data_IF_120892256029
#
_entry.id   IF_120892256029
#
_cell.length_a   1.000
_cell.length_b   1.000
_cell.length_c   1.000
_cell.angle_alpha   90.00
_cell.angle_beta   90.00
_cell.angle_gamma   90.00
#
_symmetry.space_group_name_H-M   'P 1'
#
loop_
_entity.id
_entity.type
_entity.pdbx_description
1 polymer ?
#
# COMPACT_ATOMS: atom_id res chain seq x y z
N UNK A 1 -52.89 1.27 -23.85
CA UNK A 1 -51.18 1.44 -24.44
C UNK A 1 -51.45 2.78 -24.96
N UNK A 2 -50.19 3.69 -24.29
CA UNK A 2 -50.35 4.90 -24.68
C UNK A 2 -49.33 5.69 -26.09
N UNK A 3 -50.25 6.01 -26.22
CA UNK A 3 -50.15 6.05 -28.06
C UNK A 3 -48.28 6.88 -28.31
N UNK A 4 -48.13 7.41 -26.98
CA UNK A 4 -46.96 8.65 -26.61
C UNK A 4 -45.75 8.01 -27.08
N UNK A 5 -46.20 6.21 -26.37
CA UNK A 5 -44.97 5.67 -25.92
C UNK A 5 -44.81 4.58 -27.05
N UNK A 6 -45.87 4.28 -27.87
CA UNK A 6 -45.10 3.67 -29.41
C UNK A 6 -44.39 4.57 -30.00
N UNK A 7 -44.84 6.15 -30.33
CA UNK A 7 -44.49 6.74 -31.05
C UNK A 7 -43.05 6.91 -30.74
N UNK A 8 -42.69 7.02 -29.78
CA UNK A 8 -41.44 6.77 -28.72
C UNK A 8 -40.26 5.79 -29.28
N UNK A 9 -40.86 4.75 -29.18
CA UNK A 9 -40.20 3.10 -29.43
C UNK A 9 -39.78 3.39 -31.11
N UNK A 10 -40.52 4.10 -31.76
CA UNK A 10 -40.56 3.92 -33.18
C UNK A 10 -39.87 4.58 -33.59
N UNK A 11 -39.44 5.97 -32.81
CA UNK A 11 -38.23 7.16 -33.44
C UNK A 11 -36.96 6.34 -32.74
N UNK A 12 -36.82 5.41 -31.56
CA UNK A 12 -35.79 4.94 -31.05
C UNK A 12 -35.37 3.84 -32.33
N UNK A 13 -36.27 2.93 -32.59
CA UNK A 13 -35.97 2.01 -33.41
C UNK A 13 -35.49 2.31 -35.15
N UNK A 14 -36.02 3.24 -35.58
CA UNK A 14 -35.71 4.17 -37.03
C UNK A 14 -34.88 5.01 -36.92
N UNK A 15 -33.79 4.41 -35.68
CA UNK A 15 -32.51 5.72 -35.40
C UNK A 15 -31.54 5.19 -36.80
N UNK A 16 -31.34 5.65 -37.79
CA UNK A 16 -30.05 5.57 -38.79
C UNK A 16 -28.75 5.08 -38.33
N UNK A 17 -28.09 4.14 -38.84
CA UNK A 17 -26.79 3.52 -38.48
C UNK A 17 -25.91 4.43 -38.84
N UNK A 18 -24.88 5.06 -38.33
CA UNK A 18 -23.74 5.63 -38.79
C UNK A 18 -23.31 5.44 -39.79
N UNK A 19 -22.46 5.90 -40.63
CA UNK A 19 -22.07 5.35 -42.18
C UNK A 19 -20.38 4.14 -41.58
N UNK A 20 -19.52 5.61 -40.24
CA UNK A 20 -18.43 5.45 -39.81
C UNK A 20 -18.87 4.12 -38.94
N UNK A 21 -19.74 3.08 -38.71
CA UNK A 21 -19.66 2.06 -37.91
C UNK A 21 -18.47 1.22 -38.27
N UNK A 22 -18.77 0.90 -40.01
CA UNK A 22 -18.44 -0.03 -40.70
C UNK A 22 -17.16 -0.54 -41.03
N UNK A 23 -16.43 1.32 -41.14
CA UNK A 23 -15.04 1.82 -41.09
C UNK A 23 -14.33 1.32 -39.56
N UNK A 24 -15.24 1.38 -38.33
CA UNK A 24 -14.10 1.15 -37.37
C UNK A 24 -14.63 -0.38 -36.92
N UNK A 25 -15.51 -1.09 -37.37
CA UNK A 25 -15.42 -2.59 -37.38
C UNK A 25 -14.64 -3.09 -38.04
N UNK A 26 -14.05 -2.77 -39.37
CA UNK A 26 -12.93 -3.21 -39.94
C UNK A 26 -11.95 -3.10 -39.94
N UNK A 27 -11.56 -2.07 -38.91
CA UNK A 27 -10.03 -1.93 -38.71
C UNK A 27 -9.62 -2.47 -37.11
N UNK A 28 -10.98 -2.22 -36.61
CA UNK A 28 -10.23 -3.28 -34.96
C UNK A 28 -10.54 -4.66 -35.44
N UNK A 29 -10.90 -5.40 -36.09
CA UNK A 29 -11.03 -6.99 -36.99
C UNK A 29 -9.55 -7.05 -37.46
N UNK A 30 -8.87 -5.85 -37.77
CA UNK A 30 -7.35 -6.25 -38.92
C UNK A 30 -6.03 -5.89 -37.75
N UNK A 31 -6.44 -5.27 -36.69
CA UNK A 31 -5.62 -4.78 -35.60
C UNK A 31 -5.28 -6.14 -35.03
N UNK A 32 -6.54 -7.04 -34.49
CA UNK A 32 -6.59 -8.16 -33.61
C UNK A 32 -5.74 -9.58 -34.19
N UNK A 33 -5.87 -9.19 -35.73
CA UNK A 33 -5.82 -10.45 -36.41
C UNK A 33 -3.44 -10.28 -36.25
N UNK A 34 -3.47 -9.27 -36.71
CA UNK A 34 -1.93 -8.75 -36.23
C UNK A 34 -1.14 -8.66 -35.66
N UNK A 35 -1.91 -8.88 -34.21
CA UNK A 35 -1.15 -8.76 -32.91
C UNK A 35 -1.27 -9.93 -32.57
N UNK A 36 -1.76 -11.65 -33.43
CA UNK A 36 -1.90 -12.56 -33.15
C UNK A 36 -0.46 -13.49 -33.46
N UNK A 37 -0.06 -12.83 -34.48
CA UNK A 37 1.19 -13.75 -35.24
C UNK A 37 2.57 -13.32 -34.91
N UNK A 38 2.69 -12.36 -33.89
CA UNK A 38 4.54 -11.84 -33.08
C UNK A 38 4.42 -12.46 -32.12
N UNK A 39 3.83 -13.14 -31.06
CA UNK A 39 3.61 -13.16 -29.98
C UNK A 39 4.80 -14.60 -29.67
N UNK A 40 4.53 -15.56 -30.17
CA UNK A 40 5.63 -16.92 -29.84
C UNK A 40 7.21 -16.52 -30.32
N UNK A 41 7.39 -15.52 -30.63
CA UNK A 41 8.72 -15.11 -31.13
C UNK A 41 9.75 -14.29 -29.87
N UNK A 42 8.65 -13.42 -29.01
CA UNK A 42 9.26 -13.24 -27.89
C UNK A 42 9.12 -13.91 -26.37
N UNK A 43 8.58 -15.12 -26.25
CA UNK A 43 8.40 -15.71 -25.24
C UNK A 43 9.86 -16.69 -24.95
N UNK A 44 11.00 -16.64 -26.07
CA UNK A 44 12.35 -17.24 -26.05
C UNK A 44 13.50 -16.37 -25.54
N UNK A 45 12.96 -15.04 -26.08
CA UNK A 45 14.07 -13.89 -25.74
C UNK A 45 13.96 -13.60 -23.68
N UNK A 46 12.40 -13.50 -23.75
CA UNK A 46 12.04 -13.78 -22.00
C UNK A 46 12.89 -14.72 -21.25
N UNK A 47 13.06 -15.50 -21.62
CA UNK A 47 13.12 -16.87 -21.11
C UNK A 47 15.15 -16.95 -20.65
N UNK A 48 15.63 -16.20 -21.72
CA UNK A 48 17.14 -15.85 -21.99
C UNK A 48 17.47 -15.26 -20.56
N UNK A 49 16.65 -14.12 -20.99
CA UNK A 49 17.03 -13.00 -19.53
C UNK A 49 16.38 -13.11 -17.83
N UNK A 50 15.50 -14.00 -17.90
CA UNK A 50 15.53 -14.20 -16.93
C UNK A 50 16.21 -15.34 -16.50
N UNK A 51 17.13 -16.03 -16.89
CA UNK A 51 18.31 -17.13 -16.04
C UNK A 51 19.82 -15.95 -16.38
N UNK A 52 20.05 -14.79 -17.22
CA UNK A 52 20.99 -13.68 -16.89
C UNK A 52 20.71 -13.21 -15.52
N UNK A 53 19.30 -12.63 -15.06
CA UNK A 53 19.08 -11.77 -14.35
C UNK A 53 19.63 -13.13 -12.80
N UNK A 54 18.57 -13.96 -12.42
CA UNK A 54 19.27 -14.63 -11.18
C UNK A 54 20.44 -15.53 -11.27
N UNK A 55 21.10 -15.84 -12.11
CA UNK A 55 22.61 -16.09 -12.14
C UNK A 55 23.13 -14.59 -11.50
N UNK A 56 22.94 -13.68 -12.14
CA UNK A 56 23.95 -12.37 -11.37
C UNK A 56 23.47 -12.36 -9.89
N UNK A 57 22.08 -12.31 -9.64
CA UNK A 57 21.94 -12.43 -8.14
C UNK A 57 23.19 -13.24 -7.28
N UNK A 58 22.50 -14.24 -7.62
CA UNK A 58 23.01 -15.12 -6.89
C UNK A 58 24.84 -15.19 -7.06
N UNK A 59 25.40 -14.78 -7.98
CA UNK A 59 26.69 -14.31 -7.73
C UNK A 59 26.92 -12.80 -7.33
N UNK A 60 26.30 -11.66 -7.21
CA UNK A 60 26.13 -10.66 -5.95
C UNK A 60 26.27 -11.22 -5.33
N UNK A 61 24.86 -11.76 -4.59
CA UNK A 61 24.82 -12.23 -3.01
C UNK A 61 25.69 -12.99 -2.40
N UNK A 62 26.31 -13.97 -3.52
CA UNK A 62 27.55 -14.65 -2.43
C UNK A 62 29.14 -13.68 -2.87
N UNK A 63 29.25 -12.72 -3.79
CA UNK A 63 30.43 -11.87 -3.50
C UNK A 63 30.19 -11.00 -2.42
N UNK A 64 29.04 -10.85 -1.96
CA UNK A 64 28.46 -9.76 -0.57
C UNK A 64 29.37 -9.95 0.34
N UNK A 65 29.34 -11.35 0.67
CA UNK A 65 29.83 -11.67 1.75
C UNK A 65 31.28 -12.21 2.20
N UNK A 66 31.89 -12.13 0.88
CA UNK A 66 33.28 -13.23 1.12
C UNK A 66 34.78 -11.88 0.33
N UNK A 67 33.99 -10.57 0.17
CA UNK A 67 35.30 -9.88 0.22
C UNK A 67 35.37 -8.72 1.28
N UNK A 68 36.34 -8.51 2.00
CA UNK A 68 36.69 -7.76 2.61
C UNK A 68 37.13 -6.20 1.95
N UNK A 69 37.27 -6.17 0.58
CA UNK A 69 37.62 -5.07 -1.05
C UNK A 69 36.29 -4.56 -0.35
N UNK A 70 34.90 -5.65 -0.66
CA UNK A 70 34.28 -4.76 -0.55
C UNK A 70 33.41 -3.96 0.58
N UNK A 71 33.78 -4.55 1.87
CA UNK A 71 33.58 -3.58 2.94
C UNK A 71 34.45 -2.64 2.92
N UNK A 72 35.63 -2.67 2.72
CA UNK A 72 37.12 -1.18 2.27
C UNK A 72 36.24 -0.47 1.22
N UNK A 73 35.59 -0.69 -0.01
CA UNK A 73 34.90 -0.28 -0.78
C UNK A 73 32.99 0.65 -0.24
N UNK A 74 32.83 -0.01 0.72
CA UNK A 74 31.76 0.76 1.11
C UNK A 74 32.17 1.83 2.40
N UNK A 75 33.38 1.38 2.78
CA UNK A 75 34.12 1.88 3.91
C UNK A 75 34.55 3.53 3.35
N UNK A 76 34.89 3.53 2.10
CA UNK A 76 35.27 4.50 0.74
C UNK A 76 34.12 5.27 0.15
N UNK A 77 32.57 4.76 -0.15
CA UNK A 77 31.39 5.71 -0.18
C UNK A 77 31.05 5.97 1.33
N UNK A 78 31.23 7.85 0.69
CA UNK A 78 31.47 9.20 2.16
C UNK A 78 29.87 8.78 2.87
N UNK A 79 28.69 8.39 1.73
CA UNK A 79 27.40 8.48 2.39
C UNK A 79 26.88 7.16 2.76
N UNK A 80 27.18 6.41 4.01
CA UNK A 80 26.41 5.58 3.71
C UNK A 80 25.46 5.98 5.48
N UNK A 81 24.97 7.69 5.12
CA UNK A 81 24.38 8.46 5.94
C UNK A 81 23.53 7.98 6.94
N UNK A 82 23.43 7.88 8.18
CA UNK A 82 22.44 7.45 9.21
C UNK A 82 21.27 7.25 8.62
N UNK A 83 20.67 5.78 7.99
CA UNK A 83 19.71 5.47 7.57
C UNK A 83 18.48 5.75 8.55
N UNK A 84 17.41 7.06 9.15
CA UNK A 84 16.31 6.87 9.62
C UNK A 84 15.38 5.75 9.12
N UNK A 85 14.76 4.84 10.01
CA UNK A 85 13.69 4.23 8.93
C UNK A 85 12.57 4.11 10.27
N UNK A 86 11.22 3.70 9.57
CA UNK A 86 9.79 3.55 10.09
C UNK A 86 9.81 2.58 10.09
N UNK A 87 9.22 1.37 11.05
CA UNK A 87 9.06 0.09 11.33
C UNK A 87 8.01 -0.36 11.77
N UNK A 88 7.11 -1.24 11.53
CA UNK A 88 6.18 -1.76 12.62
C UNK A 88 6.80 -2.51 13.88
N UNK A 89 6.67 -1.59 14.71
CA UNK A 89 7.28 -2.53 16.17
C UNK A 89 6.23 -3.39 16.76
N UNK A 90 5.35 -2.99 16.91
CA UNK A 90 4.01 -3.80 17.67
C UNK A 90 2.87 -3.66 16.68
N UNK A 91 2.11 -5.25 16.48
CA UNK A 91 0.81 -5.59 16.26
C UNK A 91 -0.48 -5.81 16.93
N UNK A 92 -1.59 -4.91 17.18
CA UNK A 92 -2.54 -5.68 17.60
C UNK A 92 -3.78 -5.93 16.74
N UNK A 93 -3.93 -7.36 16.60
CA UNK A 93 -5.10 -7.63 15.66
C UNK A 93 -6.22 -8.49 16.17
N UNK A 94 -7.19 -8.30 16.05
CA UNK A 94 -8.30 -9.43 16.59
C UNK A 94 -9.56 -9.57 15.37
N UNK A 95 -9.57 -10.42 15.51
CA UNK A 95 -10.74 -10.69 14.18
C UNK A 95 -11.57 -11.84 14.69
N UNK A 96 -12.89 -11.25 15.49
CA UNK A 96 -14.09 -12.24 16.60
C UNK A 96 -15.59 -11.68 15.60
N UNK A 97 -15.45 -12.26 14.53
CA UNK A 97 -16.87 -12.24 14.13
C UNK A 97 -17.01 -11.24 13.57
N UNK A 98 -18.11 -10.08 14.09
CA UNK A 98 -18.33 -8.57 14.03
C UNK A 98 -17.46 -7.86 14.78
N UNK A 99 -16.08 -8.43 15.46
CA UNK A 99 -15.25 -7.21 16.43
C UNK A 99 -14.22 -7.01 15.45
N UNK A 100 -13.45 -6.21 15.25
CA UNK A 100 -11.87 -6.61 14.42
C UNK A 100 -11.14 -5.35 14.73
N UNK A 101 -10.03 -5.69 15.26
CA UNK A 101 -8.89 -4.36 15.34
C UNK A 101 -7.60 -5.07 14.75
N UNK A 102 -7.15 -3.97 14.42
CA UNK A 102 -5.67 -4.19 13.30
C UNK A 102 -5.36 -2.51 13.83
N UNK A 103 -4.18 -2.89 14.82
CA UNK A 103 -3.33 -1.30 15.12
C UNK A 103 -1.60 -1.77 14.61
N UNK A 104 -1.37 -1.21 13.97
CA UNK A 104 -0.10 -1.39 13.50
C UNK A 104 1.01 0.12 14.33
N UNK A 105 1.69 -0.33 15.23
CA UNK A 105 2.62 0.85 15.91
C UNK A 105 3.74 1.19 15.32
N UNK A 106 3.75 2.00 14.91
CA UNK A 106 5.59 2.35 14.41
C UNK A 106 6.41 2.41 15.27
N UNK A 107 7.89 2.52 14.83
CA UNK A 107 8.85 2.91 15.55
C UNK A 107 9.88 3.28 14.65
N UNK A 108 10.54 4.62 14.77
CA UNK A 108 11.76 5.59 14.67
C UNK A 108 12.76 4.39 15.16
N UNK A 109 13.80 4.19 14.10
CA UNK A 109 15.35 3.97 14.08
C UNK A 109 15.92 4.75 13.31
N UNK A 110 17.59 4.70 14.00
CA UNK A 110 18.61 5.31 13.32
C UNK A 110 18.44 6.97 13.22
N UNK A 111 17.71 7.61 14.13
CA UNK A 111 17.75 9.12 14.52
C UNK A 111 19.12 9.50 15.26
N UNK A 112 19.66 10.37 14.87
CA UNK A 112 21.20 11.00 15.64
C UNK A 112 20.87 11.42 17.24
N UNK A 113 19.63 12.08 17.29
CA UNK A 113 18.83 12.29 18.94
C UNK A 113 18.39 11.04 19.51
N UNK A 114 19.05 10.40 20.41
CA UNK A 114 18.67 9.29 20.83
C UNK A 114 17.54 9.34 21.83
N UNK A 115 17.48 10.50 21.99
CA UNK A 115 16.49 10.85 23.43
C UNK A 115 14.93 11.07 22.59
N UNK A 116 15.35 11.79 21.54
CA UNK A 116 14.14 12.13 20.43
C UNK A 116 13.38 10.53 20.13
N UNK A 117 14.43 9.45 19.41
CA UNK A 117 14.08 8.39 18.87
C UNK A 117 13.30 7.66 20.17
N UNK A 118 13.90 7.80 21.12
CA UNK A 118 13.13 7.03 22.42
C UNK A 118 11.63 7.64 22.52
N UNK A 119 11.76 8.95 23.09
CA UNK A 119 10.38 9.53 23.36
C UNK A 119 9.44 9.46 22.39
N UNK A 120 9.98 9.26 20.55
CA UNK A 120 8.46 9.21 20.01
C UNK A 120 8.28 7.68 20.12
N UNK A 121 8.96 6.77 19.97
CA UNK A 121 8.85 5.58 20.22
C UNK A 121 8.06 4.91 21.30
N UNK A 122 8.28 5.87 22.42
CA UNK A 122 7.36 5.71 23.47
C UNK A 122 5.99 5.85 23.48
N UNK A 123 5.61 7.05 22.85
CA UNK A 123 4.88 8.20 22.41
C UNK A 123 3.76 7.10 21.85
N UNK A 124 4.14 6.49 20.59
CA UNK A 124 3.72 5.60 19.69
C UNK A 124 3.10 4.46 20.66
N UNK A 125 4.14 3.83 21.25
CA UNK A 125 3.64 2.33 22.17
C UNK A 125 2.23 2.87 23.52
N UNK A 126 2.09 3.81 23.94
CA UNK A 126 1.81 3.90 24.48
C UNK A 126 0.16 4.65 23.72
N UNK A 127 0.12 5.13 22.69
CA UNK A 127 -1.16 5.31 22.03
C UNK A 127 -1.42 4.53 21.58
N UNK A 128 -0.68 2.96 20.61
CA UNK A 128 -1.23 1.98 20.81
C UNK A 128 -1.72 1.40 21.43
N UNK A 129 -1.40 1.33 22.79
CA UNK A 129 -1.34 0.24 23.82
C UNK A 129 -3.01 0.89 23.99
N UNK A 130 -3.18 2.00 24.40
CA UNK A 130 -4.18 2.42 24.95
C UNK A 130 -5.42 2.34 23.93
N UNK A 131 -5.27 2.44 22.68
CA UNK A 131 -6.41 2.08 21.75
C UNK A 131 -6.41 0.82 21.32
N UNK A 132 -5.65 -0.15 21.75
CA UNK A 132 -6.30 -1.00 21.91
C UNK A 132 -7.12 -1.51 22.89
N UNK A 133 -6.67 -1.09 24.44
CA UNK A 133 -7.27 -1.15 25.64
C UNK A 133 -8.64 -0.62 25.53
N UNK A 134 -9.03 0.04 25.07
CA UNK A 134 -10.02 1.31 24.66
C UNK A 134 -10.51 0.45 23.67
N UNK A 135 -10.91 -0.43 22.51
CA UNK A 135 -11.03 -1.58 21.75
C UNK A 135 -11.58 -3.09 22.93
N UNK A 136 -10.71 -3.15 23.34
CA UNK A 136 -11.24 -4.26 23.99
C UNK A 136 -12.17 -4.02 25.50
N UNK A 137 -12.31 -2.81 25.89
CA UNK A 137 -13.36 -2.48 26.71
C UNK A 137 -14.76 -2.19 26.00
N UNK A 138 -14.12 -1.28 24.83
CA UNK A 138 -15.81 -0.99 24.06
C UNK A 138 -16.40 -2.59 23.64
N UNK A 139 -15.58 -3.63 22.93
CA UNK A 139 -16.02 -4.69 22.44
C UNK A 139 -16.50 -5.79 23.89
N UNK A 140 -16.35 -5.46 25.22
CA UNK A 140 -16.80 -6.36 25.92
C UNK A 140 -18.55 -5.40 26.40
N UNK A 141 -18.31 -3.88 26.42
CA UNK A 141 -19.62 -3.17 26.69
C UNK A 141 -20.75 -3.89 25.62
N UNK A 142 -20.37 -3.69 24.29
CA UNK A 142 -20.84 -4.29 23.27
C UNK A 142 -21.43 -5.67 23.23
N UNK A 143 -20.62 -6.81 23.64
CA UNK A 143 -21.41 -7.79 23.86
C UNK A 143 -22.20 -7.90 25.10
N UNK A 144 -22.22 -7.06 25.79
CA UNK A 144 -23.05 -7.03 27.16
C UNK A 144 -24.50 -6.12 26.85
N UNK A 145 -24.26 -5.44 25.41
CA UNK A 145 -25.67 -4.66 25.21
C UNK A 145 -26.05 -5.20 24.10
N UNK A 146 -26.17 -6.07 23.74
CA UNK A 146 -26.64 -7.19 22.90
C UNK A 146 -26.08 -7.39 21.81
N UNK A 147 -24.54 -7.14 21.47
CA UNK A 147 -24.00 -7.61 20.45
C UNK A 147 -23.84 -6.19 19.17
N UNK A 148 -23.13 -6.10 18.38
CA UNK A 148 -23.00 -5.41 17.18
C UNK A 148 -21.59 -5.24 16.17
N UNK A 149 -21.33 -4.19 15.46
CA UNK A 149 -19.81 -4.46 14.73
C UNK A 149 -19.49 -3.03 15.21
N UNK A 150 -17.96 -3.80 15.55
CA UNK A 150 -16.99 -2.49 16.13
C UNK A 150 -15.79 -3.05 15.22
N UNK A 151 -15.06 -1.81 14.87
CA UNK A 151 -13.89 -1.63 14.10
C UNK A 151 -12.87 -0.62 14.56
N UNK A 152 -11.51 -1.05 14.56
CA UNK A 152 -10.40 -0.06 14.58
C UNK A 152 -9.26 -0.52 13.87
N UNK A 153 -8.81 0.76 13.08
CA UNK A 153 -7.78 0.45 12.36
C UNK A 153 -6.94 1.32 12.28
N UNK A 154 -5.67 1.42 12.50
CA UNK A 154 -4.58 2.21 13.05
C UNK A 154 -3.41 1.45 12.17
N UNK A 155 -2.57 2.73 11.59
CA UNK A 155 -1.53 2.42 11.11
C UNK A 155 -0.54 4.07 10.31
N UNK A 156 0.42 3.41 9.84
CA UNK A 156 1.38 4.59 9.44
C UNK A 156 1.88 5.10 7.88
N UNK A 157 2.10 5.97 7.36
CA UNK A 157 2.75 6.19 6.45
C UNK A 157 3.81 7.53 6.20
N UNK A 158 5.14 7.04 5.51
CA UNK A 158 6.04 7.99 5.64
C UNK A 158 5.81 9.08 4.51
N UNK A 159 5.16 10.58 5.22
CA UNK A 159 4.73 11.01 4.14
C UNK A 159 6.36 11.85 3.20
N UNK A 160 7.03 12.34 4.11
CA UNK A 160 7.97 13.00 3.42
C UNK A 160 9.52 11.95 4.42
N UNK A 161 10.75 11.87 3.15
CA UNK A 161 11.85 11.06 4.23
C UNK A 161 12.96 11.50 2.94
N UNK A 162 13.68 13.10 3.43
CA UNK A 162 14.85 13.79 3.04
C UNK A 162 16.40 13.78 3.91
N UNK A 163 17.33 14.07 3.67
CA UNK A 163 18.50 13.90 4.16
C UNK A 163 18.02 14.86 5.57
N UNK A 164 17.53 15.67 5.47
CA UNK A 164 17.21 16.66 7.17
C UNK A 164 15.38 16.41 7.68
N UNK A 165 14.54 15.89 6.63
CA UNK A 165 13.12 15.96 7.44
C UNK A 165 12.48 14.86 7.11
N UNK A 166 12.23 14.08 8.44
CA UNK A 166 11.05 12.80 8.58
C UNK A 166 9.93 13.56 8.33
N UNK A 167 8.50 12.93 8.03
CA UNK A 167 7.67 13.25 8.28
C UNK A 167 6.56 11.66 8.11
N UNK A 168 6.01 11.67 9.18
CA UNK A 168 5.06 10.23 9.90
C UNK A 168 4.05 10.70 9.83
N UNK A 169 2.91 10.18 9.04
CA UNK A 169 1.31 10.66 9.08
C UNK A 169 0.87 9.49 9.37
N UNK A 170 0.15 9.12 10.31
CA UNK A 170 -0.56 8.24 11.66
C UNK A 170 -2.05 8.42 11.43
N UNK A 171 -2.97 7.47 10.93
CA UNK A 171 -3.92 7.40 11.01
C UNK A 171 -4.86 6.21 11.89
N UNK A 172 -6.12 6.20 11.92
CA UNK A 172 -7.15 5.93 12.74
C UNK A 172 -8.29 5.81 12.60
N UNK A 173 -8.88 4.83 11.88
CA UNK A 173 -10.03 4.61 11.64
C UNK A 173 -11.62 3.98 12.61
N UNK A 174 -12.10 4.76 13.02
CA UNK A 174 -12.93 3.72 14.15
C UNK A 174 -14.41 3.31 13.27
N UNK A 175 -15.14 2.20 13.59
CA UNK A 175 -16.35 1.71 12.28
C UNK A 175 -17.22 1.38 13.85
N UNK A 176 -18.65 1.78 14.05
CA UNK A 176 -19.05 1.68 14.69
C UNK A 176 -20.76 1.47 14.12
N UNK A 177 -20.70 1.03 12.22
CA UNK A 177 -22.25 0.98 11.59
C UNK A 177 -21.40 2.17 10.36
N UNK A 178 -20.76 3.29 10.79
CA UNK A 178 -20.40 4.04 9.96
C UNK A 178 -18.84 4.19 10.65
N UNK A 179 -17.55 4.55 9.86
CA UNK A 179 -16.48 4.81 10.31
C UNK A 179 -15.79 6.71 9.80
N UNK A 180 -15.15 6.57 11.15
CA UNK A 180 -14.51 7.86 11.33
C UNK A 180 -12.80 7.96 11.15
N UNK A 181 -12.52 8.50 10.53
CA UNK A 181 -10.84 8.78 10.29
C UNK A 181 -10.44 10.17 11.15
N UNK A 182 -9.56 9.81 11.67
CA UNK A 182 -8.37 11.02 12.49
C UNK A 182 -7.24 10.78 11.72
N UNK A 183 -6.51 11.73 11.59
CA UNK A 183 -4.77 11.70 10.98
C UNK A 183 -4.11 12.49 12.12
N UNK A 184 -3.09 11.83 12.27
CA UNK A 184 -2.11 12.52 13.27
C UNK A 184 -0.71 12.86 12.02
N UNK A 185 0.15 14.19 12.57
CA UNK A 185 1.35 13.85 11.60
C UNK A 185 2.61 14.29 12.62
N UNK A 186 3.50 13.58 12.53
CA UNK A 186 4.95 13.98 13.30
C UNK A 186 6.02 14.80 12.24
N UNK A 187 6.45 15.44 12.60
CA UNK A 187 7.12 16.01 11.36
C UNK A 187 8.75 16.69 12.48
N UNK A 188 9.58 15.41 11.89
CA UNK A 188 11.18 15.53 12.35
C UNK A 188 12.28 16.05 12.10
N UNK A 189 13.02 16.86 12.48
CA UNK A 189 14.59 17.20 11.67
C UNK A 189 15.41 16.18 12.20
N UNK A 190 16.02 15.57 10.91
CA UNK A 190 16.91 14.66 11.50
C UNK A 190 18.00 14.99 12.33
N UNK A 191 18.34 16.12 11.87
CA UNK A 191 19.62 16.78 12.72
C UNK A 191 19.82 17.44 13.89
#
# INVERSE_FOLDING_TARGET
MDEKLEKLKKEYMDVPIPEELDSVVKKTLKENRLNNVNKKSKFKKIKIAVTSIAAAFIAFTIGINTSAAFAATLSKVPVVGSIVKVLTFREYTVNEGTFNSNIKVPAVQGLENKTLENSLNEKYLAEGKKLYEDFEADMKKMEASGGGHLGVDSGYEVKTDTDRILSIGRHTVNTVGSSSTTMKYDTIDKK
#
